data_IF_935974829216
#
_entry.id   IF_935974829216
#
_cell.length_a   1.000
_cell.length_b   1.000
_cell.length_c   1.000
_cell.angle_alpha   90.00
_cell.angle_beta   90.00
_cell.angle_gamma   90.00
#
_symmetry.space_group_name_H-M   'P 1'
#
loop_
_entity.id
_entity.type
_entity.pdbx_description
1 polymer ?
#
# COMPACT_ATOMS: atom_id res chain seq x y z
N UNK A 1 -26.92 2.58 31.57
CA UNK A 1 -27.69 2.21 30.54
C UNK A 1 -27.21 1.26 29.88
N UNK A 2 -27.44 0.08 29.28
CA UNK A 2 -26.14 -0.98 28.94
C UNK A 2 -26.55 -0.38 27.05
N UNK A 3 -25.92 -0.21 26.58
CA UNK A 3 -25.88 -0.89 25.01
C UNK A 3 -25.40 -1.90 24.64
N UNK A 4 -26.08 -2.86 24.07
CA UNK A 4 -26.00 -4.20 23.81
C UNK A 4 -25.69 -3.94 22.38
N UNK A 5 -24.46 -4.56 22.25
CA UNK A 5 -23.86 -5.10 20.91
C UNK A 5 -24.40 -6.02 20.20
N UNK A 6 -25.12 -5.74 18.99
CA UNK A 6 -25.48 -6.65 18.39
C UNK A 6 -24.72 -7.49 17.28
N UNK A 7 -23.98 -8.64 17.36
CA UNK A 7 -23.00 -9.28 16.16
C UNK A 7 -23.84 -9.97 15.24
N UNK A 8 -23.76 -9.48 14.06
CA UNK A 8 -24.01 -9.72 12.53
C UNK A 8 -23.17 -10.88 12.60
N UNK A 9 -24.46 -11.95 12.58
CA UNK A 9 -23.67 -13.36 12.11
C UNK A 9 -23.67 -13.42 10.47
N UNK A 10 -23.05 -13.47 9.80
CA UNK A 10 -23.08 -14.06 8.19
C UNK A 10 -23.02 -15.36 8.06
N UNK A 11 -24.15 -15.48 7.32
CA UNK A 11 -24.73 -17.24 7.43
C UNK A 11 -24.53 -17.35 6.00
N UNK A 12 -23.32 -18.46 6.44
CA UNK A 12 -22.75 -19.46 4.90
C UNK A 12 -24.17 -20.07 4.36
N UNK A 13 -24.14 -20.05 3.13
CA UNK A 13 -25.17 -20.53 2.08
C UNK A 13 -24.24 -21.18 1.27
N UNK A 14 -24.60 -22.39 1.64
CA UNK A 14 -23.84 -23.87 0.63
C UNK A 14 -24.78 -23.50 -0.18
N UNK A 15 -24.22 -23.16 -1.65
CA UNK A 15 -24.84 -23.38 -2.75
C UNK A 15 -23.59 -24.99 -3.24
N UNK A 16 -24.11 -26.19 -3.40
CA UNK A 16 -23.59 -27.40 -4.12
C UNK A 16 -23.37 -27.33 -5.30
N UNK A 17 -21.66 -27.59 -5.55
CA UNK A 17 -21.12 -28.37 -6.63
C UNK A 17 -21.89 -28.36 -8.19
N UNK A 18 -21.40 -27.85 -9.24
CA UNK A 18 -20.86 -28.49 -10.47
C UNK A 18 -19.51 -28.11 -10.25
N UNK A 19 -18.78 -29.06 -11.04
CA UNK A 19 -16.64 -29.08 -11.08
C UNK A 19 -16.57 -28.80 -11.79
N UNK A 20 -16.17 -27.09 -12.14
CA UNK A 20 -15.43 -26.29 -13.23
C UNK A 20 -13.86 -26.82 -12.51
N UNK A 21 -13.65 -27.32 -13.03
CA UNK A 21 -11.90 -27.53 -12.92
C UNK A 21 -11.29 -25.83 -13.49
N UNK A 22 -10.71 -25.42 -12.09
CA UNK A 22 -10.07 -24.36 -12.38
C UNK A 22 -8.95 -25.07 -12.33
N UNK A 23 -8.35 -23.96 -13.37
CA UNK A 23 -6.79 -24.01 -14.01
C UNK A 23 -6.55 -23.31 -12.73
N UNK A 24 -6.05 -24.02 -11.36
CA UNK A 24 -5.56 -23.33 -10.29
C UNK A 24 -3.91 -23.24 -11.02
N UNK A 25 -3.89 -22.37 -11.67
CA UNK A 25 -2.13 -21.42 -11.59
C UNK A 25 -1.53 -21.10 -10.11
N UNK A 26 -0.86 -22.46 -10.09
CA UNK A 26 0.02 -22.93 -8.79
C UNK A 26 1.09 -21.73 -9.36
N UNK A 27 0.73 -20.44 -8.63
CA UNK A 27 1.64 -19.59 -7.90
C UNK A 27 1.47 -20.35 -6.94
N UNK A 28 3.43 -21.51 -6.78
CA UNK A 28 4.12 -21.36 -5.46
C UNK A 28 4.37 -20.68 -4.85
N UNK A 29 3.73 -19.30 -4.37
CA UNK A 29 4.06 -18.47 -3.26
C UNK A 29 3.92 -18.91 -1.82
N UNK A 30 5.04 -19.56 -1.55
CA UNK A 30 5.65 -19.92 -0.53
C UNK A 30 5.25 -18.61 0.52
N UNK A 31 4.96 -18.86 1.56
CA UNK A 31 4.11 -18.02 2.41
C UNK A 31 5.36 -17.41 2.77
N UNK A 32 5.36 -16.53 2.68
CA UNK A 32 6.71 -15.76 2.66
C UNK A 32 6.53 -14.69 3.99
N UNK A 33 7.55 -14.59 5.47
CA UNK A 33 7.46 -14.16 6.83
C UNK A 33 6.48 -13.06 6.35
N UNK A 34 5.11 -12.45 6.41
CA UNK A 34 4.39 -11.43 6.11
C UNK A 34 5.01 -10.71 6.88
N UNK A 35 5.48 -9.44 6.78
CA UNK A 35 5.91 -8.20 7.30
C UNK A 35 4.80 -7.82 8.27
N UNK A 36 4.62 -8.38 9.06
CA UNK A 36 3.79 -7.61 10.30
C UNK A 36 3.97 -6.37 10.84
N UNK A 37 4.40 -5.13 10.57
CA UNK A 37 4.88 -4.29 11.21
C UNK A 37 4.06 -2.88 10.31
N UNK A 38 3.07 -2.52 11.45
CA UNK A 38 2.74 -1.31 11.20
C UNK A 38 3.61 0.06 12.05
N UNK A 39 2.88 0.91 11.25
CA UNK A 39 3.27 2.30 11.81
C UNK A 39 2.17 2.99 12.66
N UNK A 40 2.11 3.81 13.84
CA UNK A 40 1.20 4.19 14.50
C UNK A 40 0.71 5.94 14.72
N UNK A 41 1.87 6.07 13.87
CA UNK A 41 1.64 8.03 13.39
C UNK A 41 2.57 8.15 12.22
N UNK A 42 1.84 9.01 11.73
CA UNK A 42 2.76 9.95 10.92
C UNK A 42 4.13 10.63 10.76
N UNK A 43 5.01 10.14 9.98
CA UNK A 43 6.51 10.40 10.15
C UNK A 43 6.82 11.60 8.72
N UNK A 44 7.25 12.94 9.40
CA UNK A 44 8.04 13.84 8.77
C UNK A 44 9.58 13.80 9.09
N UNK A 45 10.78 13.69 7.47
CA UNK A 45 11.81 13.71 8.14
C UNK A 45 12.44 14.79 6.99
N UNK A 46 13.10 15.72 7.59
CA UNK A 46 13.68 16.71 6.94
C UNK A 46 15.48 16.76 7.70
N UNK A 47 15.94 17.79 6.67
CA UNK A 47 17.30 17.67 7.69
C UNK A 47 17.60 17.54 9.09
N UNK A 48 18.60 17.13 9.43
CA UNK A 48 18.67 16.99 10.90
C UNK A 48 17.35 16.85 11.64
N UNK A 49 15.94 16.81 11.49
CA UNK A 49 14.54 16.89 12.22
C UNK A 49 13.81 15.55 11.47
N UNK A 50 13.70 15.16 12.42
CA UNK A 50 12.18 14.08 12.64
C UNK A 50 10.91 14.05 13.52
N UNK A 51 10.04 14.57 12.92
CA UNK A 51 8.80 14.65 13.40
C UNK A 51 7.89 13.71 13.43
N UNK A 52 7.31 12.76 14.12
CA UNK A 52 5.99 12.31 14.66
C UNK A 52 4.58 12.58 15.35
N UNK A 53 3.58 12.62 14.51
CA UNK A 53 2.54 13.24 14.71
C UNK A 53 1.34 12.79 14.36
N UNK A 54 0.06 12.83 14.90
CA UNK A 54 -1.02 11.87 14.40
C UNK A 54 -2.46 13.28 13.99
N UNK A 55 -3.18 13.35 13.28
CA UNK A 55 -4.15 14.31 12.44
C UNK A 55 -3.25 15.68 12.61
N UNK A 56 -2.13 16.15 12.29
CA UNK A 56 -1.36 17.36 12.57
C UNK A 56 -0.58 17.59 13.11
N UNK A 57 -1.26 16.75 14.87
CA UNK A 57 -0.98 17.40 16.47
C UNK A 57 0.57 16.44 16.50
N UNK A 58 1.83 17.40 16.67
CA UNK A 58 2.91 16.87 17.06
C UNK A 58 2.99 16.28 18.10
N UNK A 59 3.33 15.31 18.70
CA UNK A 59 3.40 14.24 19.17
C UNK A 59 5.26 14.39 19.53
N UNK A 60 5.88 14.01 19.27
CA UNK A 60 7.18 14.26 19.30
C UNK A 60 8.04 14.84 18.17
N UNK A 61 9.30 15.63 18.48
CA UNK A 61 10.10 15.96 17.16
C UNK A 61 11.71 15.86 18.10
N UNK A 62 12.80 14.98 17.52
CA UNK A 62 14.14 14.94 17.43
C UNK A 62 14.56 15.89 16.27
N UNK A 63 15.15 16.97 16.95
CA UNK A 63 15.77 18.29 16.45
C UNK A 63 17.39 18.71 16.16
N UNK A 64 17.79 17.96 15.89
CA UNK A 64 19.53 18.14 16.06
C UNK A 64 20.29 17.81 17.38
N UNK A 65 19.29 16.24 17.45
CA UNK A 65 19.73 15.76 18.42
C UNK A 65 19.26 15.92 19.92
N UNK A 66 18.40 16.89 19.53
CA UNK A 66 17.58 17.31 20.85
C UNK A 66 16.28 16.64 20.91
N UNK A 67 15.47 15.93 21.75
CA UNK A 67 13.96 15.33 22.20
C UNK A 67 13.04 16.52 21.80
N UNK A 68 11.63 16.52 21.63
CA UNK A 68 11.02 17.63 21.78
C UNK A 68 9.67 16.09 22.33
N UNK A 69 9.00 16.81 23.25
CA UNK A 69 7.42 15.96 23.59
C UNK A 69 6.59 16.80 23.79
N UNK A 70 5.17 16.71 23.13
CA UNK A 70 4.85 17.99 23.30
C UNK A 70 4.88 19.13 23.04
N UNK A 71 5.44 19.18 22.09
CA UNK A 71 6.32 20.74 21.96
C UNK A 71 7.60 21.10 23.46
N UNK A 72 7.77 20.41 24.43
CA UNK A 72 8.71 20.36 25.61
C UNK A 72 9.69 20.14 24.97
N UNK A 73 10.75 20.46 25.13
CA UNK A 73 12.21 20.31 25.49
C UNK A 73 12.60 19.13 26.07
N UNK A 74 12.91 17.92 26.38
CA UNK A 74 12.99 16.69 27.21
C UNK A 74 14.78 17.36 27.49
N UNK A 75 15.23 16.80 28.70
CA UNK A 75 16.58 17.20 29.36
C UNK A 75 17.38 15.26 29.28
N UNK A 76 18.36 15.51 28.32
CA UNK A 76 18.80 13.60 28.05
C UNK A 76 20.29 13.67 28.61
N UNK A 77 20.58 13.11 29.22
CA UNK A 77 21.93 12.38 29.47
C UNK A 77 22.80 12.00 28.27
N UNK A 78 24.03 11.84 28.75
CA UNK A 78 24.54 11.21 27.19
C UNK A 78 24.31 9.71 26.54
N UNK A 79 24.04 8.99 27.61
CA UNK A 79 23.56 8.28 27.07
C UNK A 79 22.38 7.89 26.14
N UNK A 80 21.41 8.55 26.80
CA UNK A 80 19.89 9.06 26.22
C UNK A 80 19.86 10.15 24.72
N UNK A 81 20.69 10.68 25.19
CA UNK A 81 21.15 11.47 23.97
C UNK A 81 22.12 10.73 22.56
N UNK A 82 22.96 9.67 22.95
CA UNK A 82 22.89 9.24 21.80
C UNK A 82 21.71 8.01 21.40
N UNK A 83 21.05 7.57 21.81
CA UNK A 83 19.86 6.21 21.85
C UNK A 83 18.86 7.41 21.01
N UNK A 84 18.35 8.66 21.35
CA UNK A 84 17.90 9.24 20.86
C UNK A 84 18.41 9.84 19.03
N UNK A 85 19.82 10.01 19.30
CA UNK A 85 19.95 10.41 17.84
C UNK A 85 20.30 9.21 16.37
N UNK A 86 20.57 7.84 17.30
CA UNK A 86 20.79 6.82 17.01
C UNK A 86 19.07 6.31 16.00
N UNK A 87 18.35 6.56 16.62
CA UNK A 87 16.44 6.54 16.34
C UNK A 87 16.69 7.29 15.41
N UNK A 88 16.89 8.35 15.71
CA UNK A 88 16.80 9.48 14.81
C UNK A 88 16.89 8.95 12.94
N UNK A 89 18.26 8.33 13.13
CA UNK A 89 19.24 8.36 12.05
C UNK A 89 18.56 7.10 11.14
N UNK A 90 18.14 6.16 11.96
CA UNK A 90 17.34 4.83 11.40
C UNK A 90 15.86 5.06 10.96
N UNK A 91 15.12 6.16 11.53
CA UNK A 91 13.91 6.27 11.02
C UNK A 91 14.23 7.42 9.95
N UNK A 92 14.79 8.04 9.57
CA UNK A 92 15.12 9.06 8.86
C UNK A 92 15.98 8.28 7.49
N UNK A 93 16.75 7.17 7.34
CA UNK A 93 17.09 6.68 6.55
C UNK A 93 15.98 5.43 6.01
N UNK A 94 14.90 4.80 7.11
CA UNK A 94 13.77 4.01 6.26
C UNK A 94 12.70 4.87 5.92
N UNK A 95 12.31 6.26 6.52
CA UNK A 95 11.34 6.52 5.69
C UNK A 95 11.61 7.00 3.53
N UNK A 96 12.64 7.55 3.59
CA UNK A 96 12.74 7.30 2.21
C UNK A 96 13.03 6.10 1.32
N UNK A 97 12.67 5.24 1.92
CA UNK A 97 13.73 3.94 1.25
C UNK A 97 11.66 3.39 1.05
N UNK A 98 10.85 3.53 2.28
CA UNK A 98 9.20 3.76 2.10
C UNK A 98 8.87 4.18 0.81
N UNK A 99 9.19 5.06 0.40
CA UNK A 99 8.08 6.09 0.03
C UNK A 99 8.70 5.82 -1.17
N UNK A 100 10.16 5.34 -1.34
CA UNK A 100 10.81 4.99 -3.03
C UNK A 100 9.97 3.42 -3.20
N UNK A 101 9.78 2.61 -2.39
CA UNK A 101 8.82 1.68 -2.42
C UNK A 101 7.77 1.51 -2.73
N UNK A 102 6.95 2.62 -2.11
CA UNK A 102 5.13 2.88 -2.78
C UNK A 102 5.41 3.17 -4.09
N UNK A 103 6.19 4.24 -4.12
CA UNK A 103 6.03 5.33 -5.85
C UNK A 103 6.75 4.07 -7.08
N UNK A 104 7.39 2.75 -6.58
CA UNK A 104 7.78 1.71 -7.61
C UNK A 104 7.10 1.25 -7.66
N UNK A 105 6.04 0.42 -6.40
CA UNK A 105 4.69 -0.30 -6.72
C UNK A 105 3.74 0.10 -7.40
N UNK A 106 3.61 1.04 -7.33
CA UNK A 106 2.32 2.20 -7.24
C UNK A 106 3.06 2.07 -9.65
N UNK A 107 3.88 2.30 -9.83
CA UNK A 107 4.12 2.73 -11.59
C UNK A 107 4.46 1.23 -11.71
N UNK A 108 4.74 0.10 -11.19
CA UNK A 108 4.54 -1.25 -11.51
C UNK A 108 2.84 -1.81 -11.68
N UNK A 109 1.62 -1.33 -10.65
CA UNK A 109 0.63 -1.68 -10.58
C UNK A 109 0.00 -0.95 -11.56
N UNK A 110 0.46 0.23 -11.96
CA UNK A 110 -0.06 1.65 -13.23
C UNK A 110 -0.04 0.79 -14.48
N UNK A 111 1.25 0.38 -14.40
CA UNK A 111 1.94 -0.37 -16.07
C UNK A 111 1.04 -1.30 -16.07
N UNK A 112 0.83 -2.43 -15.10
CA UNK A 112 0.19 -4.02 -15.30
C UNK A 112 -1.44 -3.57 -15.27
N UNK A 113 -2.03 -2.98 -14.57
CA UNK A 113 -3.57 -2.32 -15.31
C UNK A 113 -3.33 -1.98 -16.89
N UNK A 114 -2.66 -1.04 -17.17
CA UNK A 114 -2.80 -0.30 -18.28
C UNK A 114 -2.59 -1.61 -19.65
N UNK A 115 -1.41 -2.45 -19.14
CA UNK A 115 -1.23 -3.60 -20.14
C UNK A 115 -2.37 -4.30 -20.36
N UNK A 116 -3.28 -4.95 -19.62
CA UNK A 116 -4.30 -5.54 -18.77
C UNK A 116 -5.98 -5.14 -19.98
N UNK A 117 -6.09 -3.72 -19.65
CA UNK A 117 -7.21 -3.62 -20.14
C UNK A 117 -7.22 -2.73 -20.96
N UNK A 118 -6.57 -1.95 -21.76
CA UNK A 118 -6.18 -1.54 -22.86
C UNK A 118 -6.40 -1.89 -24.13
N UNK A 119 -6.45 -3.32 -24.41
CA UNK A 119 -6.86 -4.17 -25.23
C UNK A 119 -8.01 -4.64 -25.46
N UNK A 120 -8.45 -4.44 -24.29
CA UNK A 120 -9.62 -5.08 -23.95
C UNK A 120 -10.62 -3.75 -24.27
N UNK A 121 -10.30 -2.63 -23.69
CA UNK A 121 -11.19 -1.75 -23.59
C UNK A 121 -11.12 -0.85 -24.93
N UNK A 122 -10.28 -0.70 -25.56
CA UNK A 122 -10.04 0.34 -26.85
C UNK A 122 -9.52 1.44 -26.13
N UNK A 123 -8.83 2.14 -27.24
CA UNK A 123 -8.38 3.89 -27.27
C UNK A 123 -9.37 4.30 -26.03
N UNK A 124 -10.49 4.63 -26.12
CA UNK A 124 -11.44 5.49 -25.49
C UNK A 124 -11.46 5.41 -23.97
N UNK A 125 -11.43 3.93 -23.70
CA UNK A 125 -11.45 3.60 -22.33
C UNK A 125 -9.56 3.72 -21.35
N UNK A 126 -8.97 3.45 -22.55
CA UNK A 126 -7.54 3.70 -22.36
C UNK A 126 -7.51 5.10 -21.47
N UNK A 127 -7.60 5.99 -22.02
CA UNK A 127 -7.82 7.48 -21.42
C UNK A 127 -8.26 7.60 -20.15
N UNK A 128 -9.21 6.85 -20.07
CA UNK A 128 -9.89 7.18 -18.57
C UNK A 128 -8.73 5.97 -17.37
N UNK A 129 -8.44 4.98 -18.04
CA UNK A 129 -7.37 4.54 -16.99
C UNK A 129 -6.65 5.69 -17.11
N UNK A 130 -5.93 5.87 -17.94
CA UNK A 130 -5.25 7.15 -17.63
C UNK A 130 -5.06 8.08 -16.43
N UNK A 131 -6.55 8.49 -16.57
CA UNK A 131 -7.16 9.59 -15.98
C UNK A 131 -7.25 9.03 -14.39
N UNK A 132 -8.17 7.75 -14.15
CA UNK A 132 -7.74 7.14 -13.12
C UNK A 132 -6.75 7.03 -11.96
N UNK A 133 -5.19 6.11 -13.07
CA UNK A 133 -3.86 5.86 -12.58
C UNK A 133 -3.41 7.16 -12.04
N UNK A 134 -4.03 8.51 -12.72
CA UNK A 134 -3.06 9.98 -12.31
C UNK A 134 -3.38 10.13 -11.33
N UNK A 135 -5.27 9.98 -10.82
CA UNK A 135 -5.91 10.64 -9.59
C UNK A 135 -5.24 9.29 -8.35
N UNK A 136 -4.85 8.07 -8.85
CA UNK A 136 -4.33 7.25 -7.60
C UNK A 136 -3.20 7.61 -7.51
N UNK A 137 -1.95 8.07 -8.23
CA UNK A 137 -0.87 8.78 -8.10
C UNK A 137 -0.59 9.86 -7.40
N UNK A 138 -1.77 10.63 -7.22
CA UNK A 138 -1.90 12.27 -6.15
C UNK A 138 -2.47 11.68 -5.10
N UNK A 139 -3.00 11.01 -4.87
CA UNK A 139 -3.93 10.22 -3.31
C UNK A 139 -2.33 9.54 -2.67
N UNK A 140 -2.12 8.87 -3.25
CA UNK A 140 -0.63 8.46 -2.72
C UNK A 140 0.29 9.98 -2.50
N UNK A 141 0.77 10.45 -3.80
CA UNK A 141 1.86 11.45 -3.44
C UNK A 141 1.56 12.16 -2.38
N UNK A 142 0.02 12.37 -1.67
CA UNK A 142 -0.58 12.79 -0.50
C UNK A 142 -0.37 12.61 0.75
N UNK A 143 0.31 11.42 1.14
CA UNK A 143 0.60 10.44 2.12
C UNK A 143 2.07 9.91 1.69
N UNK A 144 2.50 9.78 0.70
CA UNK A 144 3.76 8.98 0.86
C UNK A 144 4.67 10.35 -0.19
N UNK A 145 5.42 11.36 0.27
CA UNK A 145 5.39 12.26 -0.65
C UNK A 145 6.97 12.89 -0.61
N UNK A 146 7.95 13.29 -1.34
CA UNK A 146 9.55 13.54 -1.38
C UNK A 146 9.04 14.97 -1.84
N UNK A 147 9.38 16.06 -1.35
CA UNK A 147 9.85 17.77 -1.45
C UNK A 147 10.93 17.71 -1.09
N UNK A 148 12.30 18.28 -2.12
CA UNK A 148 13.79 18.17 -1.54
C UNK A 148 14.16 17.56 -0.84
N UNK A 149 14.41 18.06 0.26
CA UNK A 149 15.20 17.14 1.16
C UNK A 149 13.72 16.90 2.12
N UNK A 150 12.81 17.00 2.21
CA UNK A 150 11.60 16.81 2.84
C UNK A 150 10.97 15.48 2.94
N UNK A 151 10.39 14.80 3.59
CA UNK A 151 9.78 13.60 3.41
C UNK A 151 8.92 13.04 4.28
N UNK A 152 7.45 12.83 3.86
CA UNK A 152 6.38 12.66 4.52
C UNK A 152 5.89 11.47 4.14
N UNK A 153 5.59 10.41 4.99
CA UNK A 153 4.64 9.30 5.24
C UNK A 153 3.57 9.47 6.11
N UNK A 154 2.16 9.26 5.63
CA UNK A 154 1.07 8.82 6.36
C UNK A 154 0.56 7.86 6.65
N UNK A 155 0.94 7.38 7.74
CA UNK A 155 0.16 6.18 8.04
C UNK A 155 -0.69 5.94 9.50
N UNK A 156 -1.22 6.93 9.57
CA UNK A 156 -2.35 7.06 10.43
C UNK A 156 -3.73 6.30 9.67
N UNK A 157 -4.51 5.84 10.62
CA UNK A 157 -5.97 5.71 9.72
C UNK A 157 -6.38 6.95 9.34
N UNK A 158 -6.55 8.12 10.13
CA UNK A 158 -7.19 9.22 9.56
C UNK A 158 -6.16 9.43 8.22
N UNK A 159 -5.02 9.65 8.16
CA UNK A 159 -4.46 10.13 6.84
C UNK A 159 -4.50 8.97 5.73
N UNK A 160 -4.66 8.13 5.91
CA UNK A 160 -4.99 6.64 4.92
C UNK A 160 -6.57 7.43 4.53
N UNK A 161 -7.66 7.14 5.24
CA UNK A 161 -8.69 7.66 5.03
C UNK A 161 -9.28 8.90 4.65
N UNK A 162 -8.26 9.99 4.56
CA UNK A 162 -8.38 11.16 3.90
C UNK A 162 -7.86 10.95 2.35
N UNK A 163 -7.11 10.03 1.97
CA UNK A 163 -6.87 9.60 0.77
C UNK A 163 -7.30 8.83 -0.04
N UNK A 164 -7.96 8.31 0.88
CA UNK A 164 -9.02 6.78 0.37
C UNK A 164 -9.79 6.02 1.04
N UNK A 165 -10.25 7.34 1.27
CA UNK A 165 -11.79 6.85 1.68
C UNK A 165 -13.21 6.68 0.87
N UNK A 166 -14.95 7.45 1.42
CA UNK A 166 -15.88 6.73 0.74
C UNK A 166 -15.49 7.61 -0.48
N UNK A 167 -15.03 8.70 -1.04
CA UNK A 167 -15.08 9.41 -2.13
C UNK A 167 -14.30 8.66 -3.32
N UNK A 168 -13.33 8.09 -2.73
CA UNK A 168 -12.12 7.21 -3.34
C UNK A 168 -12.98 5.81 -4.11
N UNK A 169 -13.42 5.62 -2.76
CA UNK A 169 -14.66 4.05 -3.04
C UNK A 169 -15.09 4.06 -3.93
N UNK A 170 -16.39 5.33 -3.57
CA UNK A 170 -17.33 6.02 -4.69
C UNK A 170 -16.68 6.15 -6.50
N UNK A 171 -15.46 6.57 -6.19
CA UNK A 171 -14.91 7.18 -7.86
C UNK A 171 -14.55 5.90 -8.33
N UNK A 172 -13.90 4.78 -7.60
CA UNK A 172 -13.54 3.29 -8.26
C UNK A 172 -14.92 2.38 -8.71
N UNK A 173 -15.73 2.61 -7.82
CA UNK A 173 -17.78 2.01 -7.94
C UNK A 173 -17.91 2.22 -9.25
N UNK A 174 -17.90 4.01 -9.75
CA UNK A 174 -18.22 4.10 -10.78
C UNK A 174 -17.24 3.76 -12.01
N UNK A 175 -16.42 3.71 -11.66
CA UNK A 175 -15.60 3.34 -12.95
C UNK A 175 -15.36 1.94 -13.16
N UNK A 176 -15.48 1.22 -12.39
CA UNK A 176 -15.59 -0.14 -12.30
C UNK A 176 -16.95 -0.20 -13.42
N UNK A 177 -17.78 -0.06 -13.02
CA UNK A 177 -19.39 -0.06 -13.72
C UNK A 177 -19.25 0.52 -14.85
N UNK A 178 -18.80 1.80 -15.34
CA UNK A 178 -18.76 2.46 -16.66
C UNK A 178 -17.84 1.40 -17.78
N UNK A 179 -17.16 0.63 -16.82
CA UNK A 179 -15.78 -0.01 -17.65
C UNK A 179 -16.73 -1.32 -17.92
N UNK A 180 -17.34 -1.95 -17.13
CA UNK A 180 -18.33 -2.99 -17.45
C UNK A 180 -19.06 -3.03 -18.59
N UNK A 181 -19.46 -1.95 -18.80
CA UNK A 181 -20.75 -1.16 -19.74
C UNK A 181 -20.11 -1.46 -21.28
N UNK A 182 -18.91 -0.65 -21.38
CA UNK A 182 -17.95 -0.27 -22.70
C UNK A 182 -17.25 -1.75 -23.05
N UNK A 183 -17.00 -2.36 -21.67
CA UNK A 183 -16.21 -3.93 -22.34
C UNK A 183 -17.49 -5.16 -22.41
N UNK A 184 -18.35 -4.71 -22.42
CA UNK A 184 -19.50 -5.30 -23.14
C UNK A 184 -20.16 -5.34 -24.55
N UNK A 185 -20.32 -3.74 -24.72
CA UNK A 185 -20.25 -2.87 -25.82
C UNK A 185 -19.49 -3.42 -26.99
N UNK A 186 -17.49 -3.27 -26.68
CA UNK A 186 -16.78 -3.35 -27.43
C UNK A 186 -16.88 -5.57 -28.16
N UNK A 187 -17.33 -6.11 -27.36
CA UNK A 187 -17.77 -7.78 -26.92
C UNK A 187 -18.24 -7.69 -27.67
N UNK A 188 -19.68 -7.00 -27.66
CA UNK A 188 -21.23 -6.85 -28.52
C UNK A 188 -20.85 -6.58 -29.72
N UNK A 189 -20.31 -5.85 -29.67
CA UNK A 189 -19.32 -5.23 -31.42
C UNK A 189 -18.39 -5.90 -32.26
N UNK A 190 -17.68 -6.69 -31.53
CA UNK A 190 -16.51 -7.71 -31.99
C UNK A 190 -17.56 -8.98 -32.77
N UNK A 191 -18.64 -9.12 -31.33
CA UNK A 191 -18.90 -10.79 -32.01
C UNK A 191 -19.75 -10.30 -33.01
N UNK A 192 -20.48 -8.85 -33.29
CA UNK A 192 -21.71 -8.73 -34.34
C UNK A 192 -20.90 -8.24 -35.93
N UNK A 193 -19.90 -8.00 -35.76
CA UNK A 193 -18.57 -6.89 -36.77
C UNK A 193 -18.07 -8.65 -37.86
N UNK A 194 -17.98 -9.40 -37.49
CA UNK A 194 -17.28 -10.54 -37.76
C UNK A 194 -17.86 -11.47 -39.73
N UNK A 195 -17.72 -11.26 -40.58
CA UNK A 195 -17.97 -11.96 -41.38
C UNK A 195 -17.34 -13.15 -41.38
N UNK A 196 -18.39 -14.00 -41.27
CA UNK A 196 -18.30 -15.76 -41.33
C UNK A 196 -17.71 -16.40 -40.64
N UNK A 197 -16.80 -16.29 -39.63
CA UNK A 197 -16.36 -16.66 -37.81
C UNK A 197 -17.56 -17.19 -37.08
N UNK A 198 -17.35 -18.60 -37.16
CA UNK A 198 -18.33 -19.12 -36.09
C UNK A 198 -17.79 -18.28 -34.20
N UNK A 199 -18.95 -18.33 -33.17
CA UNK A 199 -18.60 -17.76 -32.04
C UNK A 199 -17.83 -18.53 -31.55
N UNK A 200 -16.98 -19.85 -31.78
CA UNK A 200 -16.36 -20.34 -31.41
C UNK A 200 -15.01 -20.26 -31.50
N UNK A 201 -14.66 -19.85 -33.09
CA UNK A 201 -13.57 -19.12 -33.40
C UNK A 201 -12.92 -17.92 -32.77
N UNK A 202 -14.37 -17.10 -32.49
CA UNK A 202 -14.52 -15.78 -32.01
C UNK A 202 -13.77 -15.92 -30.48
N UNK A 203 -14.70 -16.58 -30.00
CA UNK A 203 -14.25 -17.26 -28.36
C UNK A 203 -12.46 -17.92 -27.85
N UNK A 204 -12.20 -18.41 -28.76
CA UNK A 204 -10.71 -19.11 -29.27
C UNK A 204 -10.01 -18.00 -29.36
N UNK A 205 -10.00 -17.12 -30.08
CA UNK A 205 -9.16 -15.88 -30.80
C UNK A 205 -9.04 -14.55 -29.20
N UNK A 206 -10.30 -14.84 -28.66
CA UNK A 206 -9.99 -13.95 -27.46
C UNK A 206 -9.39 -14.51 -26.31
N UNK A 207 -9.59 -16.11 -26.26
CA UNK A 207 -8.63 -16.34 -25.26
C UNK A 207 -7.26 -16.67 -25.46
N UNK A 208 -6.66 -16.55 -26.30
CA UNK A 208 -5.15 -16.72 -27.04
C UNK A 208 -4.92 -15.30 -26.87
N UNK A 209 -5.89 -14.42 -27.15
CA UNK A 209 -5.72 -12.47 -26.69
C UNK A 209 -5.22 -12.81 -24.84
N UNK A 210 -6.22 -13.14 -24.50
CA UNK A 210 -5.98 -13.23 -22.82
C UNK A 210 -4.70 -13.46 -22.75
N UNK A 211 -4.17 -14.95 -22.95
CA UNK A 211 -3.14 -15.36 -22.73
C UNK A 211 -1.66 -14.86 -22.91
N UNK A 212 -1.84 -14.19 -24.48
CA UNK A 212 -0.91 -13.39 -24.58
C UNK A 212 -0.63 -11.87 -23.59
N UNK A 213 -1.64 -11.55 -23.72
CA UNK A 213 -1.87 -10.42 -22.56
C UNK A 213 -1.10 -11.20 -21.08
N UNK A 214 -1.38 -12.02 -20.46
CA UNK A 214 -0.63 -12.39 -19.06
C UNK A 214 0.49 -12.81 -19.25
N UNK A 215 1.12 -13.90 -20.20
CA UNK A 215 2.56 -13.40 -20.69
C UNK A 215 3.28 -12.22 -21.10
N UNK A 216 2.60 -11.37 -21.40
CA UNK A 216 3.18 -9.88 -21.68
C UNK A 216 3.70 -9.67 -20.61
N UNK A 217 2.90 -9.23 -19.11
CA UNK A 217 2.52 -8.75 -18.04
C UNK A 217 3.53 -9.39 -17.14
N UNK A 218 3.33 -11.24 -17.23
CA UNK A 218 4.52 -11.45 -16.60
C UNK A 218 5.75 -11.44 -17.17
N UNK A 219 6.47 -11.47 -18.53
CA UNK A 219 7.88 -11.15 -18.54
C UNK A 219 7.87 -9.29 -18.43
N UNK A 220 6.84 -8.54 -18.17
CA UNK A 220 7.56 -6.88 -18.00
C UNK A 220 7.46 -6.45 -16.51
N UNK A 221 6.83 -7.55 -15.79
CA UNK A 221 6.64 -7.26 -14.08
C UNK A 221 7.71 -8.02 -13.25
N UNK A 222 8.00 -9.50 -13.77
CA UNK A 222 8.57 -10.17 -13.12
C UNK A 222 10.09 -9.41 -12.44
N UNK A 223 10.83 -8.91 -13.44
CA UNK A 223 12.09 -8.37 -13.01
C UNK A 223 11.64 -7.34 -11.57
N UNK A 224 10.81 -6.20 -11.96
CA UNK A 224 10.48 -5.36 -11.13
C UNK A 224 10.16 -6.15 -10.01
N UNK A 225 8.72 -7.08 -9.81
CA UNK A 225 8.10 -7.92 -8.79
C UNK A 225 8.77 -8.12 -7.82
N UNK A 226 10.36 -8.79 -8.38
CA UNK A 226 11.31 -9.02 -7.85
C UNK A 226 12.37 -8.00 -7.10
N UNK A 227 12.48 -7.12 -7.24
CA UNK A 227 13.17 -6.22 -7.08
C UNK A 227 12.28 -5.43 -6.00
N UNK A 228 11.11 -5.09 -5.69
CA UNK A 228 10.23 -4.73 -5.20
C UNK A 228 10.32 -5.72 -3.83
N UNK A 229 9.77 -6.67 -3.79
CA UNK A 229 9.97 -8.18 -2.94
C UNK A 229 11.36 -8.16 -2.28
N UNK A 230 12.78 -8.17 -2.94
CA UNK A 230 13.82 -8.29 -2.27
C UNK A 230 13.75 -6.75 -1.30
N UNK A 231 13.69 -5.66 -1.90
CA UNK A 231 13.36 -4.33 -1.14
C UNK A 231 12.48 -3.85 -0.12
N UNK A 232 11.53 -4.81 -0.27
CA UNK A 232 10.62 -5.16 0.97
C UNK A 232 10.71 -5.84 2.10
N UNK A 233 11.37 -6.93 2.15
CA UNK A 233 11.98 -7.87 2.95
C UNK A 233 13.35 -7.32 3.47
N UNK A 234 14.31 -6.63 2.98
CA UNK A 234 15.62 -5.95 3.45
C UNK A 234 14.72 -5.00 4.17
N UNK A 235 13.52 -3.84 3.78
CA UNK A 235 13.40 -3.09 4.69
C UNK A 235 12.44 -3.40 6.08
N UNK A 236 11.58 -4.58 5.71
CA UNK A 236 11.36 -5.42 7.04
C UNK A 236 12.26 -5.56 8.28
N UNK A 237 13.16 -6.52 7.64
CA UNK A 237 14.21 -6.43 8.80
C UNK A 237 14.80 -5.64 9.47
N UNK A 238 15.22 -4.05 8.48
CA UNK A 238 15.66 -2.58 9.33
C UNK A 238 14.07 -2.22 10.12
N UNK A 239 13.37 -2.38 10.05
CA UNK A 239 12.04 -1.99 11.00
C UNK A 239 11.72 -2.84 11.98
N UNK A 240 11.97 -4.18 11.98
CA UNK A 240 12.19 -5.14 13.53
C UNK A 240 13.36 -4.78 14.04
N UNK A 241 14.44 -4.42 13.60
CA UNK A 241 15.55 -3.88 14.46
C UNK A 241 15.39 -2.50 15.14
N UNK A 242 14.88 -1.58 14.46
CA UNK A 242 13.85 -0.21 14.76
C UNK A 242 13.08 -0.94 15.86
N UNK A 243 11.93 -1.43 16.31
CA UNK A 243 11.37 -1.91 16.97
C UNK A 243 11.96 -2.10 18.15
N UNK A 244 12.83 -2.89 18.01
CA UNK A 244 14.24 -3.04 19.35
C UNK A 244 14.93 -1.77 19.78
N UNK A 245 14.76 -1.15 19.33
CA UNK A 245 15.51 0.01 19.08
C UNK A 245 14.69 1.40 20.08
N UNK A 246 13.64 1.31 19.19
CA UNK A 246 12.29 2.00 20.03
C UNK A 246 11.96 1.56 21.39
N UNK A 247 12.14 0.61 21.39
CA UNK A 247 11.41 -0.39 22.80
C UNK A 247 12.16 0.31 24.05
N UNK A 248 14.00 0.09 23.57
CA UNK A 248 14.84 0.87 24.40
C UNK A 248 14.83 2.25 24.74
N UNK A 249 14.56 3.19 23.68
CA UNK A 249 14.30 4.58 23.62
C UNK A 249 13.12 4.77 24.65
N UNK A 250 11.94 3.66 24.68
CA UNK A 250 11.06 4.63 25.56
C UNK A 250 11.11 4.11 26.82
N UNK A 251 11.76 2.75 27.31
CA UNK A 251 12.55 2.44 28.68
C UNK A 251 13.20 3.55 29.09
N UNK A 252 14.00 3.50 28.44
CA UNK A 252 14.98 4.71 29.21
C UNK A 252 14.69 6.51 29.05
N UNK A 253 13.60 6.44 28.19
CA UNK A 253 13.10 7.83 28.09
C UNK A 253 11.01 7.54 28.13
N UNK A 254 10.68 7.83 29.68
CA UNK A 254 9.56 7.24 29.85
C UNK A 254 8.14 8.67 29.06
N UNK A 255 8.83 9.78 28.81
CA UNK A 255 8.46 10.91 28.12
C UNK A 255 7.79 9.97 27.00
N UNK A 256 8.58 9.36 26.67
CA UNK A 256 8.33 8.44 24.97
C UNK A 256 7.65 7.38 25.01
N UNK A 257 7.06 6.79 26.25
CA UNK A 257 6.37 5.24 26.40
C UNK A 257 4.87 5.39 25.91
N UNK A 258 4.44 6.73 25.86
CA UNK A 258 2.98 7.02 24.64
C UNK A 258 2.73 6.62 23.44
N UNK A 259 4.08 6.94 23.24
CA UNK A 259 4.18 7.34 21.74
C UNK A 259 5.02 6.23 21.07
N UNK A 260 4.79 4.94 20.98
CA UNK A 260 5.26 4.12 20.02
C UNK A 260 4.98 4.12 18.74
N UNK A 261 5.88 4.66 17.78
CA UNK A 261 6.41 4.82 16.22
C UNK A 261 5.66 3.49 15.54
N UNK A 262 6.27 2.21 15.92
CA UNK A 262 6.69 1.04 15.67
C UNK A 262 5.67 -0.06 16.48
N UNK A 263 4.77 -0.74 15.53
CA UNK A 263 4.36 -1.55 16.52
C UNK A 263 4.45 -3.20 15.48
N UNK A 264 4.22 -4.13 16.39
CA UNK A 264 4.49 -5.71 15.44
C UNK A 264 3.07 -6.44 15.94
N UNK A 265 2.67 -7.08 15.16
CA UNK A 265 1.68 -7.76 15.45
C UNK A 265 1.44 -8.70 16.45
N UNK A 266 2.55 -9.01 17.04
CA UNK A 266 3.34 -10.14 17.88
C UNK A 266 3.00 -9.39 19.07
N UNK A 267 3.12 -8.15 19.27
CA UNK A 267 2.98 -7.45 20.55
C UNK A 267 1.88 -7.31 21.90
N UNK A 268 0.30 -7.23 20.93
CA UNK A 268 -0.66 -7.46 21.57
C UNK A 268 -1.04 -9.25 22.06
N UNK A 269 -0.21 -9.52 22.58
CA UNK A 269 -0.05 -10.75 23.16
C UNK A 269 0.42 -11.12 24.24
N UNK A 270 1.13 -9.90 25.16
CA UNK A 270 1.81 -9.96 26.14
C UNK A 270 1.37 -8.53 27.03
N UNK A 271 -0.06 -8.15 27.08
CA UNK A 271 -0.95 -7.86 28.01
C UNK A 271 -2.03 -8.82 29.06
#
# INVERSE_FOLDING_TARGET
MKKLLTSVGISAVLLSATSLQTVAAHSDHDVHNECEVALNYDVTVEPKKLIVSEVGDEKYRIEMDKLFVNGKQISLNSEQQALVSQYSQEVSAQVPEVIALVNDAVEMASTAVSLALTPLLGDSAGAKIDEMMAGLEERIESVAYQHGDKFYLGSTESSLEDAFGEEFEQEMEELVQNSLGSMMMNLGAQMMSGDGDSFEQKMDSFSQKMDSIGEEIELQMEQQADDIEARGEKLCERFKTLVVLEQQLRDEIPELAKYPLVETANTTLLE
#
